data_IF_367606324814
#
_entry.id   IF_367606324814
#
_cell.length_a   1.000
_cell.length_b   1.000
_cell.length_c   1.000
_cell.angle_alpha   90.00
_cell.angle_beta   90.00
_cell.angle_gamma   90.00
#
_symmetry.space_group_name_H-M   'P 1'
#
loop_
_entity.id
_entity.type
_entity.pdbx_description
1 polymer ?
#
# COMPACT_ATOMS: atom_id res chain seq x y z
N UNK A 1 11.56 -23.34 -4.02
CA UNK A 1 11.22 -22.45 -4.89
C UNK A 1 11.22 -21.45 -4.23
N UNK A 2 11.37 -20.30 -4.41
CA UNK A 2 11.12 -18.84 -3.76
C UNK A 2 10.78 -18.25 -4.58
N UNK A 3 9.07 -18.13 -4.57
CA UNK A 3 8.56 -17.06 -5.66
C UNK A 3 8.54 -15.57 -5.32
N UNK A 4 9.40 -14.95 -5.19
CA UNK A 4 9.70 -14.17 -5.01
C UNK A 4 9.63 -12.91 -6.04
N UNK A 5 8.48 -13.03 -6.73
CA UNK A 5 7.73 -12.06 -7.60
C UNK A 5 7.06 -11.01 -6.48
N UNK A 6 7.62 -10.38 -5.50
CA UNK A 6 7.18 -9.63 -4.89
C UNK A 6 7.01 -8.31 -6.17
N UNK A 7 5.99 -8.37 -6.86
CA UNK A 7 5.40 -7.26 -8.11
C UNK A 7 5.58 -6.27 -7.52
N UNK A 8 6.35 -5.28 -7.33
CA UNK A 8 6.10 -4.25 -6.21
C UNK A 8 5.56 -2.90 -7.12
N UNK A 9 4.13 -3.11 -7.18
CA UNK A 9 2.56 -3.14 -8.27
C UNK A 9 1.94 -1.74 -6.88
N UNK A 10 1.99 -0.66 -7.06
CA UNK A 10 0.95 0.71 -6.59
C UNK A 10 -0.59 0.80 -7.04
N UNK A 11 -1.23 0.91 -5.96
CA UNK A 11 -2.41 0.47 -6.37
C UNK A 11 -2.67 1.83 -5.95
N UNK A 12 -4.31 2.70 -6.54
CA UNK A 12 -4.78 3.88 -5.79
C UNK A 12 -6.07 3.90 -6.62
N UNK A 13 -7.27 4.21 -6.00
CA UNK A 13 -8.46 4.61 -6.55
C UNK A 13 -8.23 5.63 -7.68
N UNK A 14 -8.91 5.16 -8.31
CA UNK A 14 -9.27 6.11 -9.54
C UNK A 14 -11.03 6.00 -10.43
N UNK A 15 -11.17 6.52 -11.23
CA UNK A 15 -12.23 6.73 -11.94
C UNK A 15 -11.80 6.15 -13.59
N UNK A 16 -12.95 5.54 -14.34
CA UNK A 16 -12.86 5.67 -15.84
C UNK A 16 -14.04 6.92 -15.81
N UNK A 17 -14.16 7.35 -17.50
CA UNK A 17 -15.15 8.38 -18.09
C UNK A 17 -16.10 7.79 -17.74
N UNK A 18 -16.89 7.00 -17.61
CA UNK A 18 -18.21 6.99 -17.03
C UNK A 18 -17.96 7.51 -15.39
N UNK A 19 -17.49 7.44 -14.55
CA UNK A 19 -17.53 7.71 -12.83
C UNK A 19 -17.26 6.37 -12.66
N UNK A 20 -17.36 5.11 -13.09
CA UNK A 20 -17.35 3.76 -12.42
C UNK A 20 -15.55 3.90 -11.23
N UNK A 21 -15.95 3.61 -10.58
CA UNK A 21 -14.69 3.23 -9.84
C UNK A 21 -13.76 2.45 -10.19
N UNK A 22 -12.54 2.31 -10.49
CA UNK A 22 -11.32 1.85 -10.69
C UNK A 22 -10.19 1.69 -9.64
N UNK A 23 -9.42 0.41 -9.77
CA UNK A 23 -8.27 0.48 -9.03
C UNK A 23 -6.80 0.38 -9.99
N UNK A 24 -6.48 2.06 -10.16
CA UNK A 24 -5.53 1.94 -11.14
C UNK A 24 -4.09 1.17 -10.59
N UNK A 25 -3.45 0.59 -11.34
CA UNK A 25 -2.14 0.27 -10.98
C UNK A 25 -0.79 0.75 -11.82
N UNK A 26 0.44 0.31 -10.51
CA UNK A 26 1.77 0.97 -11.76
C UNK A 26 2.25 -0.22 -10.97
N UNK A 27 3.01 -0.86 -12.29
CA UNK A 27 3.69 -2.24 -11.61
C UNK A 27 5.34 -1.22 -11.80
N UNK A 28 5.96 -1.64 -10.93
CA UNK A 28 7.74 -0.89 -11.07
C UNK A 28 8.59 -1.84 -11.70
N UNK A 29 8.28 -2.91 -11.68
CA UNK A 29 9.20 -3.80 -12.53
C UNK A 29 9.11 -3.73 -14.25
N UNK A 30 7.89 -3.67 -14.83
CA UNK A 30 7.43 -2.78 -16.34
C UNK A 30 6.85 -1.74 -16.09
N UNK A 31 6.98 -0.89 -15.02
CA UNK A 31 6.79 0.62 -15.82
C UNK A 31 5.63 0.73 -16.44
N UNK A 32 4.72 0.42 -16.24
CA UNK A 32 3.32 0.03 -16.97
C UNK A 32 2.08 0.36 -15.93
N UNK A 33 1.21 1.26 -16.17
CA UNK A 33 0.05 1.51 -16.00
C UNK A 33 -1.17 0.66 -16.28
N UNK A 34 -2.31 0.09 -15.40
CA UNK A 34 -2.93 -1.10 -15.55
C UNK A 34 -4.62 -0.39 -14.60
N UNK A 35 -5.48 -1.35 -14.83
CA UNK A 35 -6.90 -1.30 -13.73
C UNK A 35 -7.52 -2.46 -13.60
N UNK A 36 -7.55 -2.17 -12.58
CA UNK A 36 -8.36 -3.62 -11.96
C UNK A 36 -10.21 -3.15 -11.91
N UNK A 37 -11.07 -3.91 -12.05
CA UNK A 37 -12.36 -3.23 -11.90
C UNK A 37 -12.69 -3.32 -10.27
N UNK A 38 -13.43 -1.94 -9.99
CA UNK A 38 -13.77 -2.48 -8.52
C UNK A 38 -15.11 -2.98 -8.71
N UNK A 39 -15.26 -4.29 -7.95
CA UNK A 39 -16.52 -4.37 -7.25
C UNK A 39 -17.50 -3.71 -7.37
N UNK A 40 -18.72 -4.32 -7.63
CA UNK A 40 -20.68 -3.51 -7.09
C UNK A 40 -20.41 -4.23 -6.05
N UNK A 41 -20.17 -4.91 -5.42
CA UNK A 41 -20.58 -5.39 -4.32
C UNK A 41 -20.18 -4.47 -3.06
N UNK A 42 -18.99 -3.92 -3.28
CA UNK A 42 -18.15 -2.64 -2.38
C UNK A 42 -18.84 -1.59 -2.71
N UNK A 43 -19.71 -0.69 -1.57
CA UNK A 43 -20.19 0.14 -1.72
C UNK A 43 -19.52 1.45 -1.11
N UNK A 44 -18.38 2.32 -1.86
CA UNK A 44 -17.68 3.52 -1.54
C UNK A 44 -18.20 4.61 -1.29
N UNK A 45 -19.70 4.51 -0.62
CA UNK A 45 -20.55 5.48 0.02
C UNK A 45 -19.68 6.51 0.94
N UNK A 46 -18.76 6.00 1.92
CA UNK A 46 -18.19 6.70 3.05
C UNK A 46 -17.25 7.74 2.58
N UNK A 47 -16.90 8.86 3.18
CA UNK A 47 -16.11 9.81 3.30
C UNK A 47 -14.59 9.16 3.25
N UNK A 48 -14.17 8.02 3.43
CA UNK A 48 -13.08 7.49 4.02
C UNK A 48 -12.81 6.15 2.74
N UNK A 49 -12.11 5.96 2.05
CA UNK A 49 -11.74 4.65 1.76
C UNK A 49 -10.12 4.62 1.46
N UNK A 50 -9.50 3.14 2.00
CA UNK A 50 -8.13 3.18 1.64
C UNK A 50 -7.87 1.85 1.11
N UNK A 51 -6.97 1.89 0.30
CA UNK A 51 -6.49 0.70 -0.48
C UNK A 51 -4.64 0.41 0.34
N UNK A 52 -4.92 -1.38 0.53
CA UNK A 52 -3.53 -1.25 1.15
C UNK A 52 -3.86 -3.51 1.09
N UNK A 53 -2.87 -4.04 1.91
CA UNK A 53 -2.99 -5.54 1.78
C UNK A 53 -3.08 -5.43 3.40
N UNK A 54 -3.72 -6.78 3.45
CA UNK A 54 -4.09 -7.92 4.79
C UNK A 54 -4.21 -9.10 4.66
N UNK A 55 -3.37 -9.81 5.27
CA UNK A 55 -2.86 -11.51 4.99
C UNK A 55 -2.11 -11.54 3.26
N UNK A 56 -1.01 -10.29 2.87
CA UNK A 56 -1.01 -10.85 1.51
C UNK A 56 -1.92 -10.12 0.66
N UNK A 57 -3.16 -10.33 0.87
CA UNK A 57 -4.09 -9.70 -0.34
C UNK A 57 -3.75 -8.03 -0.28
N UNK A 58 -4.60 -8.19 -1.64
CA UNK A 58 -5.52 -6.15 -1.94
C UNK A 58 -6.66 -6.33 -1.32
N UNK A 59 -6.56 -5.55 -0.58
CA UNK A 59 -8.01 -5.07 0.60
C UNK A 59 -8.43 -3.38 0.28
N UNK A 60 -9.47 -3.66 1.14
CA UNK A 60 -10.60 -2.41 0.76
C UNK A 60 -10.92 -1.92 2.25
N UNK A 61 -10.33 -0.94 2.83
CA UNK A 61 -11.21 -0.51 4.08
C UNK A 61 -12.13 0.93 3.62
N UNK A 62 -13.36 0.31 4.06
CA UNK A 62 -14.53 1.53 3.65
C UNK A 62 -15.26 1.83 4.98
N UNK A 63 -15.17 3.29 4.78
CA UNK A 63 -15.93 4.19 5.80
C UNK A 63 -17.53 3.82 5.78
N UNK A 64 -18.32 3.60 6.47
CA UNK A 64 -20.07 3.80 6.45
C UNK A 64 -20.36 4.93 7.27
N UNK A 65 -21.63 5.31 6.79
CA UNK A 65 -22.59 6.02 7.85
C UNK A 65 -22.66 5.53 9.33
N UNK A 66 -22.81 6.36 10.29
CA UNK A 66 -21.95 6.54 11.75
C UNK A 66 -20.61 5.85 12.45
N UNK A 67 -19.52 5.60 11.83
CA UNK A 67 -18.47 5.42 12.42
C UNK A 67 -18.28 3.97 12.37
N UNK A 68 -18.62 3.30 11.37
CA UNK A 68 -18.79 1.64 11.20
C UNK A 68 -17.76 2.20 9.90
N UNK A 69 -16.60 0.62 9.90
CA UNK A 69 -16.16 0.60 9.05
C UNK A 69 -15.88 -1.15 8.59
N UNK A 70 -15.77 -1.51 7.01
CA UNK A 70 -15.94 -2.72 6.57
C UNK A 70 -14.06 -2.90 5.81
N UNK A 71 -13.79 -4.16 6.40
CA UNK A 71 -12.51 -4.78 5.74
C UNK A 71 -13.10 -5.55 4.73
N UNK A 72 -12.61 -5.07 2.97
CA UNK A 72 -13.35 -6.42 2.00
C UNK A 72 -11.85 -6.83 1.45
N UNK A 73 -11.37 -7.69 1.06
CA UNK A 73 -9.94 -8.28 0.66
C UNK A 73 -10.69 -8.65 -1.20
N UNK A 74 -9.60 -9.09 -1.40
CA UNK A 74 -9.49 -9.56 -3.36
C UNK A 74 -8.93 -10.95 -2.80
N UNK A 75 -9.78 -11.69 -2.86
CA UNK A 75 -8.96 -13.29 -3.32
C UNK A 75 -8.11 -13.63 -3.90
N UNK A 76 -8.62 -13.63 -5.32
CA UNK A 76 -7.80 -13.67 -6.77
C UNK A 76 -7.41 -12.14 -7.10
N UNK A 77 -6.01 -11.91 -7.07
CA UNK A 77 -5.84 -10.83 -7.24
C UNK A 77 -6.04 -10.03 -9.35
N UNK A 78 -6.53 -9.27 -9.11
CA UNK A 78 -7.48 -8.46 -10.79
C UNK A 78 -8.64 -9.37 -10.77
N UNK A 79 -9.21 -10.10 -9.71
CA UNK A 79 -10.82 -10.44 -10.66
C UNK A 79 -11.77 -9.57 -9.67
N UNK A 80 -12.25 -8.48 -9.94
CA UNK A 80 -13.38 -8.03 -9.55
C UNK A 80 -14.67 -8.79 -8.86
N UNK A 81 -14.87 -10.04 -8.83
CA UNK A 81 -15.71 -10.94 -8.46
C UNK A 81 -15.11 -11.66 -7.30
N UNK A 82 -13.87 -11.88 -6.70
CA UNK A 82 -13.13 -12.47 -5.84
C UNK A 82 -13.21 -12.00 -4.47
N UNK A 83 -14.12 -10.43 -4.69
CA UNK A 83 -13.94 -9.38 -3.36
C UNK A 83 -14.99 -10.06 -2.16
N UNK A 84 -14.39 -10.34 -1.23
CA UNK A 84 -15.09 -10.54 0.11
C UNK A 84 -15.19 -10.05 1.62
N UNK A 85 -16.53 -9.53 1.43
CA UNK A 85 -16.16 -8.99 3.35
C UNK A 85 -15.38 -10.07 4.68
N UNK A 86 -14.52 -9.05 5.17
CA UNK A 86 -14.13 -9.99 5.90
C UNK A 86 -14.02 -9.67 7.63
N UNK A 87 -14.37 -8.37 7.43
CA UNK A 87 -14.70 -7.83 9.06
C UNK A 87 -15.42 -6.43 8.89
N UNK A 88 -16.44 -6.78 9.67
CA UNK A 88 -17.18 -5.19 10.22
C UNK A 88 -16.46 -4.73 11.36
N UNK A 89 -16.12 -3.70 11.74
CA UNK A 89 -15.58 -2.54 12.78
C UNK A 89 -16.93 -2.05 13.27
N UNK A 90 -17.15 -1.65 14.15
CA UNK A 90 -18.43 -0.28 14.52
C UNK A 90 -17.92 0.10 15.96
N UNK A 91 -18.74 1.40 16.12
CA UNK A 91 -18.41 1.94 17.85
C UNK A 91 -17.09 2.23 18.12
N UNK A 92 -16.48 3.09 17.39
CA UNK A 92 -15.60 3.37 17.68
C UNK A 92 -15.66 4.56 18.69
N UNK A 93 -16.44 5.15 18.62
CA UNK A 93 -17.04 6.01 20.28
C UNK A 93 -16.94 7.71 19.16
N UNK A 94 -15.95 7.64 18.60
CA UNK A 94 -15.23 9.05 18.16
C UNK A 94 -15.04 8.80 16.48
N UNK A 95 -14.95 9.92 15.80
CA UNK A 95 -14.60 10.15 13.88
C UNK A 95 -13.09 9.79 14.12
N UNK A 96 -12.82 8.47 13.44
CA UNK A 96 -11.58 7.94 13.02
C UNK A 96 -11.52 8.19 11.59
N UNK A 97 -10.00 9.02 11.82
CA UNK A 97 -9.57 9.41 10.10
C UNK A 97 -8.30 8.04 9.77
N UNK A 98 -8.79 7.27 8.78
CA UNK A 98 -7.57 5.78 8.77
C UNK A 98 -6.98 6.51 7.79
N UNK A 99 -5.56 6.03 8.03
CA UNK A 99 -4.47 6.58 7.68
C UNK A 99 -3.56 5.50 6.72
N UNK A 100 -3.70 4.48 6.73
CA UNK A 100 -3.60 2.77 5.65
C UNK A 100 -3.46 2.13 6.50
N UNK A 101 -2.45 1.16 6.09
CA UNK A 101 -2.24 -0.60 5.93
C UNK A 101 -0.60 -0.44 6.82
N UNK A 102 -0.45 -1.00 8.17
CA UNK A 102 1.00 -1.42 8.22
C UNK A 102 1.17 -2.63 9.10
N UNK A 103 2.24 -2.68 9.49
CA UNK A 103 2.54 -3.95 10.73
C UNK A 103 2.25 -3.36 12.14
N UNK A 104 1.98 -4.44 12.79
CA UNK A 104 1.50 -4.28 14.30
C UNK A 104 2.60 -4.59 14.85
N UNK A 105 2.54 -4.37 16.22
CA UNK A 105 3.65 -5.22 16.97
C UNK A 105 4.01 -7.00 17.12
N UNK A 106 2.66 -6.79 16.65
CA UNK A 106 2.73 -8.83 16.41
C UNK A 106 3.40 -9.46 15.44
N UNK A 107 3.44 -8.61 14.16
CA UNK A 107 4.10 -8.86 12.96
C UNK A 107 2.64 -9.25 11.69
N UNK A 108 1.51 -9.01 12.70
CA UNK A 108 0.41 -8.99 11.44
C UNK A 108 -0.36 -7.31 10.97
N UNK A 109 -1.43 -7.39 9.92
CA UNK A 109 -1.23 -6.10 9.51
C UNK A 109 -2.02 -5.29 10.31
N UNK A 110 -1.75 -4.63 10.94
CA UNK A 110 -2.13 -3.73 11.40
C UNK A 110 -2.88 -2.18 10.72
N UNK A 111 -3.94 -1.41 11.53
CA UNK A 111 -4.18 -0.25 10.67
C UNK A 111 -4.07 0.85 11.00
N UNK A 112 -3.19 2.11 10.75
CA UNK A 112 -2.99 3.25 11.26
C UNK A 112 -4.02 4.20 11.15
N UNK A 113 -4.47 4.60 11.97
CA UNK A 113 -5.88 5.09 12.91
C UNK A 113 -5.23 7.05 13.24
N UNK A 114 -5.72 7.95 12.79
CA UNK A 114 -5.98 9.16 13.93
C UNK A 114 -7.53 8.84 15.05
N UNK A 115 -7.08 9.47 15.89
CA UNK A 115 -8.12 9.43 16.94
C UNK A 115 -8.96 10.97 16.92
N UNK A 116 -9.78 11.79 17.74
CA UNK A 116 -9.81 13.10 17.84
C UNK A 116 -8.80 13.67 18.55
N UNK A 117 -8.27 14.59 18.70
CA UNK A 117 -6.84 15.31 19.68
C UNK A 117 -5.97 14.83 19.42
N UNK A 118 -5.49 14.34 17.61
CA UNK A 118 -5.02 14.66 16.82
C UNK A 118 -3.23 12.81 17.19
N UNK A 119 -4.49 11.95 18.15
CA UNK A 119 -3.84 10.89 18.41
C UNK A 119 -3.37 9.96 17.53
N UNK A 120 -2.12 9.49 16.65
CA UNK A 120 -1.59 8.08 15.97
C UNK A 120 -1.81 6.98 16.67
N UNK A 121 -2.68 5.94 15.95
CA UNK A 121 -2.96 4.91 16.49
C UNK A 121 -2.89 3.38 15.37
N UNK A 122 -1.99 2.62 15.66
CA UNK A 122 -1.76 1.30 15.35
C UNK A 122 -3.25 0.28 15.85
N UNK A 123 -4.25 -0.37 15.15
CA UNK A 123 -4.95 -1.14 15.07
C UNK A 123 -4.71 -2.62 14.62
N UNK A 124 -4.85 -3.64 15.61
CA UNK A 124 -4.27 -5.38 14.98
C UNK A 124 -6.11 -5.58 15.44
N UNK A 125 -6.39 -5.79 13.89
CA UNK A 125 -7.88 -6.61 14.19
C UNK A 125 -7.43 -7.69 14.57
N UNK A 126 -6.60 -9.00 14.42
CA UNK A 126 -6.66 -10.33 15.19
C UNK A 126 -6.55 -10.37 16.50
N UNK A 127 -5.87 -9.38 17.34
CA UNK A 127 -5.45 -9.14 18.49
C UNK A 127 -7.19 -8.02 19.13
N UNK A 128 -7.61 -7.61 18.19
CA UNK A 128 -8.54 -6.31 19.12
C UNK A 128 -7.71 -5.38 19.41
N UNK A 129 -6.61 -4.93 19.53
CA UNK A 129 -5.46 -4.51 20.42
C UNK A 129 -5.16 -3.16 19.83
N UNK A 130 -4.84 -2.05 20.49
CA UNK A 130 -4.35 -0.46 19.88
C UNK A 130 -3.39 -0.36 20.44
N UNK A 131 -2.08 -0.14 19.85
CA UNK A 131 -0.67 0.75 19.83
C UNK A 131 -1.35 2.07 19.75
N UNK A 132 -0.69 2.96 20.54
CA UNK A 132 -0.89 4.33 20.52
C UNK A 132 0.94 5.04 20.68
N UNK A 133 0.92 6.19 19.57
CA UNK A 133 2.32 6.57 19.35
C UNK A 133 2.18 7.74 19.62
N UNK A 134 1.34 8.55 20.11
CA UNK A 134 1.18 9.79 20.52
C UNK A 134 0.97 10.84 19.75
N UNK A 135 0.79 12.34 19.74
CA UNK A 135 -0.06 13.34 19.20
C UNK A 135 0.59 13.59 17.72
N UNK A 136 0.25 13.57 16.52
CA UNK A 136 0.74 14.37 15.16
C UNK A 136 -0.12 15.27 14.72
N UNK A 137 0.62 16.12 13.99
CA UNK A 137 -0.36 17.18 13.73
C UNK A 137 -1.08 16.73 13.11
N UNK A 138 -2.62 17.40 12.29
CA UNK A 138 -3.05 16.87 11.05
C UNK A 138 -2.35 17.39 10.03
N UNK A 139 -1.76 16.94 8.85
CA UNK A 139 -1.45 17.41 7.62
C UNK A 139 -2.85 17.40 6.65
N UNK A 140 -2.80 18.56 6.52
CA UNK A 140 -4.44 18.67 5.22
C UNK A 140 -4.80 18.17 4.14
N UNK A 141 -3.38 17.40 3.59
CA UNK A 141 -3.21 16.33 2.40
C UNK A 141 -3.51 15.01 2.52
N UNK A 142 -3.81 14.59 1.22
CA UNK A 142 -3.67 13.36 1.41
C UNK A 142 -2.54 12.34 1.94
N UNK A 143 -2.39 11.31 2.71
CA UNK A 143 -0.82 11.13 2.81
C UNK A 143 -1.58 9.70 2.33
N UNK A 144 -0.60 8.72 2.00
CA UNK A 144 -0.75 7.81 1.98
C UNK A 144 0.85 6.65 2.39
N UNK A 145 0.33 5.75 3.12
CA UNK A 145 1.40 5.25 3.68
C UNK A 145 1.51 3.80 2.74
N UNK A 146 3.07 4.09 2.26
CA UNK A 146 3.32 2.74 1.12
C UNK A 146 4.35 1.62 1.87
N UNK A 147 3.79 0.49 2.60
CA UNK A 147 5.46 -0.53 2.34
C UNK A 147 6.15 -0.93 1.72
N UNK A 148 7.56 -0.44 2.37
CA UNK A 148 8.46 -0.66 1.32
C UNK A 148 9.03 -1.58 1.96
N UNK A 149 9.68 -2.82 1.22
CA UNK A 149 10.66 -3.79 1.25
C UNK A 149 11.90 -3.41 0.37
N UNK A 150 12.78 -3.33 0.97
CA UNK A 150 14.03 -3.33 0.15
C UNK A 150 14.58 -4.45 -0.25
N UNK A 151 14.62 -4.58 -1.91
CA UNK A 151 14.95 -5.55 -2.34
C UNK A 151 16.49 -5.40 -2.63
N UNK A 152 17.13 -6.47 -1.70
CA UNK A 152 18.79 -6.15 -1.56
C UNK A 152 19.02 -6.79 -3.40
N UNK A 153 18.49 -5.85 -4.27
CA UNK A 153 19.78 -6.46 -5.85
C UNK A 153 20.97 -6.02 -5.69
N UNK A 154 22.16 -6.61 -5.55
CA UNK A 154 23.25 -6.11 -5.95
C UNK A 154 23.12 -5.58 -7.19
N UNK A 155 23.49 -4.56 -7.54
CA UNK A 155 24.19 -3.78 -8.63
C UNK A 155 25.20 -3.84 -8.64
N UNK A 156 25.61 -5.15 -9.16
CA UNK A 156 27.04 -5.12 -9.49
C UNK A 156 27.82 -4.12 -10.10
N UNK A 157 28.94 -3.45 -10.20
CA UNK A 157 29.68 -2.33 -10.56
C UNK A 157 29.49 -2.11 -12.23
N UNK A 158 28.64 -2.37 -12.95
CA UNK A 158 29.20 -2.18 -14.46
C UNK A 158 30.61 -2.20 -14.72
N UNK A 159 31.05 -3.25 -15.76
CA UNK A 159 32.37 -3.03 -15.79
C UNK A 159 32.16 -2.04 -17.42
N UNK A 160 31.88 -0.85 -17.33
CA UNK A 160 31.93 -0.15 -18.31
C UNK A 160 33.38 0.67 -18.54
N UNK A 161 34.05 -0.26 -19.51
CA UNK A 161 35.15 0.16 -21.02
C UNK A 161 36.39 0.13 -20.34
N UNK A 162 37.18 -1.00 -20.36
CA UNK A 162 38.18 -0.72 -20.91
C UNK A 162 38.62 0.45 -22.07
N UNK A 163 39.18 1.03 -22.23
CA UNK A 163 40.29 1.93 -23.06
C UNK A 163 40.46 3.70 -22.37
N UNK A 164 41.98 3.33 -23.19
CA UNK A 164 42.96 5.01 -23.02
C UNK A 164 43.57 5.22 -21.96
N UNK A 165 44.38 4.05 -20.94
CA UNK A 165 45.86 4.86 -20.59
C UNK A 165 47.10 4.09 -20.64
N UNK A 166 47.19 3.46 -21.42
CA UNK A 166 48.23 2.33 -22.06
C UNK A 166 48.65 2.78 -23.44
N UNK A 167 48.50 3.76 -23.55
CA UNK A 167 49.19 4.33 -24.76
C UNK A 167 50.76 5.41 -24.87
N UNK A 168 50.77 5.93 -23.36
CA UNK A 168 52.03 6.55 -22.92
C UNK A 168 53.36 6.33 -22.60
N UNK A 169 53.62 4.86 -22.76
CA UNK A 169 54.65 4.12 -21.92
C UNK A 169 55.29 3.70 -23.47
N UNK A 170 55.15 3.96 -24.50
CA UNK A 170 56.04 3.07 -25.91
C UNK A 170 56.72 4.48 -26.09
N UNK A 171 56.57 5.70 -26.10
CA UNK A 171 57.49 6.45 -26.44
C UNK A 171 58.64 7.35 -25.47
N UNK A 172 58.68 7.07 -24.18
CA UNK A 172 59.87 7.23 -23.30
C UNK A 172 61.11 6.40 -23.73
N UNK A 173 61.50 5.03 -23.83
CA UNK A 173 62.80 5.00 -24.41
C UNK A 173 63.11 4.30 -25.51
N UNK A 174 63.74 5.43 -26.26
CA UNK A 174 64.69 5.89 -26.99
C UNK A 174 65.66 6.98 -26.97
#
# INVERSE_FOLDING_TARGET
MVDNLCSATVHWFGSNNGNKPRIVTFDLGVEAFGEICFPNSVKLEGYWNDLGFYSGKLCVMSSHKLNDFELWVMNEYGVAESWTKLLTFSNFGVDIDPYGFTTSKNDSDGWLRRYTFDQLNIYDPDTDTVQSFGRVVRERDWTKIVRYIESLVWIAPSKQIQSAAEIEISQIER
#
